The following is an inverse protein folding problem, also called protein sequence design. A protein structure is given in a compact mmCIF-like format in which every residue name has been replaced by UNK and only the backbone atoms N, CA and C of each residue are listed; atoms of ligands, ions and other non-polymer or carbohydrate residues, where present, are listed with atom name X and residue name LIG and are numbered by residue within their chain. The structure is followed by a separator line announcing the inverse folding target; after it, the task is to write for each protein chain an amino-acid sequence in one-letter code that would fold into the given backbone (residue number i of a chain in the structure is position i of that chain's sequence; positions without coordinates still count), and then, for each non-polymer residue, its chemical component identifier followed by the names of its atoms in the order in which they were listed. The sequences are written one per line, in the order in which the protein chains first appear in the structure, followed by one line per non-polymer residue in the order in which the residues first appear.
data_IF_978698765572
#
_entry.id   IF_978698765572
#
_cell.length_a   1.000
_cell.length_b   1.000
_cell.length_c   1.000
_cell.angle_alpha   90.00
_cell.angle_beta   90.00
_cell.angle_gamma   90.00
#
_symmetry.space_group_name_H-M   'P 1'
#
loop_
_entity.id
_entity.type
_entity.pdbx_description
1 polymer ?
#
# COMPACT_ATOMS: atom_id res chain seq x y z
N UNK A 1 -15.41 -36.98 -34.28
CA UNK A 1 -16.93 -37.49 -33.31
C UNK A 1 -16.77 -38.03 -31.78
N UNK A 2 -15.42 -38.43 -32.11
CA UNK A 2 -15.46 -38.78 -30.37
C UNK A 2 -15.41 -37.47 -28.59
N UNK A 3 -14.64 -36.99 -29.73
CA UNK A 3 -14.57 -35.22 -28.68
C UNK A 3 -16.34 -34.76 -28.22
N UNK A 4 -17.37 -35.08 -28.73
CA UNK A 4 -18.72 -34.72 -28.70
C UNK A 4 -19.02 -35.25 -27.76
N UNK A 5 -18.47 -36.93 -27.55
CA UNK A 5 -19.61 -37.86 -26.67
C UNK A 5 -18.87 -37.48 -25.14
N UNK A 6 -17.45 -37.10 -25.06
CA UNK A 6 -16.68 -36.37 -23.94
C UNK A 6 -17.67 -35.26 -23.24
N UNK A 7 -17.62 -34.38 -24.21
CA UNK A 7 -18.21 -33.32 -23.47
C UNK A 7 -19.55 -33.16 -22.62
N UNK A 8 -20.45 -34.37 -23.86
CA UNK A 8 -21.76 -34.70 -23.31
C UNK A 8 -21.93 -35.33 -21.83
N UNK A 9 -20.82 -36.24 -21.53
CA UNK A 9 -20.50 -37.34 -20.48
C UNK A 9 -20.00 -36.62 -19.32
N UNK A 10 -19.38 -35.44 -19.47
CA UNK A 10 -19.40 -34.03 -18.25
C UNK A 10 -20.70 -33.53 -17.83
N UNK A 11 -21.03 -33.41 -18.66
CA UNK A 11 -21.97 -32.35 -18.20
C UNK A 11 -23.51 -33.63 -17.71
N UNK A 12 -23.43 -34.67 -17.17
CA UNK A 12 -24.35 -35.45 -16.92
C UNK A 12 -24.19 -36.22 -15.28
N UNK A 13 -22.95 -35.86 -14.89
CA UNK A 13 -22.59 -36.54 -13.74
C UNK A 13 -21.46 -35.36 -13.00
N UNK A 14 -21.85 -34.66 -12.01
CA UNK A 14 -21.18 -34.52 -11.49
C UNK A 14 -21.75 -33.37 -9.82
N UNK A 15 -22.35 -34.01 -9.19
CA UNK A 15 -22.59 -33.20 -7.74
C UNK A 15 -23.47 -32.21 -7.48
N UNK A 16 -24.97 -32.49 -6.92
CA UNK A 16 -25.21 -32.63 -6.28
C UNK A 16 -24.49 -31.85 -4.72
N UNK A 17 -24.63 -30.84 -4.48
CA UNK A 17 -24.63 -29.74 -3.47
C UNK A 17 -23.48 -29.40 -2.95
N UNK A 18 -23.16 -28.12 -3.93
CA UNK A 18 -22.14 -26.88 -3.31
C UNK A 18 -23.09 -26.28 -2.53
N UNK A 19 -23.03 -26.75 -0.69
CA UNK A 19 -23.18 -25.07 -0.13
C UNK A 19 -22.87 -23.97 -0.59
N UNK A 20 -23.57 -23.22 -1.22
CA UNK A 20 -23.37 -21.63 -1.61
C UNK A 20 -22.97 -21.39 -0.37
N UNK A 21 -21.79 -21.47 0.57
CA UNK A 21 -21.30 -20.42 1.52
C UNK A 21 -20.96 -19.62 0.45
N UNK A 22 -21.50 -18.60 0.20
CA UNK A 22 -20.99 -17.59 0.13
C UNK A 22 -19.88 -17.10 0.89
N UNK A 23 -18.70 -16.80 0.39
CA UNK A 23 -17.57 -15.93 1.05
C UNK A 23 -18.35 -14.82 1.76
N UNK A 24 -18.88 -14.51 2.87
CA UNK A 24 -19.08 -13.20 3.66
C UNK A 24 -18.17 -12.68 3.61
N UNK A 25 -17.52 -11.68 2.46
CA UNK A 25 -16.73 -10.80 3.09
C UNK A 25 -17.33 -9.84 3.34
N UNK A 26 -17.62 -10.06 4.76
CA UNK A 26 -18.22 -8.56 5.05
C UNK A 26 -17.78 -7.53 5.04
N UNK A 27 -18.47 -6.07 4.47
CA UNK A 27 -17.92 -5.15 3.39
C UNK A 27 -17.02 -4.27 4.73
N UNK A 28 -16.87 -4.95 6.08
CA UNK A 28 -15.67 -4.04 7.32
C UNK A 28 -14.39 -4.25 6.92
N UNK A 29 -14.20 -5.79 6.19
CA UNK A 29 -12.88 -6.70 5.92
C UNK A 29 -12.15 -6.07 4.85
N UNK A 30 -13.00 -5.72 4.04
CA UNK A 30 -12.14 -5.18 2.69
C UNK A 30 -11.71 -3.51 2.79
N UNK A 31 -12.35 -2.71 3.36
CA UNK A 31 -12.13 -1.63 4.44
C UNK A 31 -10.86 -1.23 5.36
N UNK A 32 -10.79 -2.48 5.96
CA UNK A 32 -9.96 -2.34 7.02
C UNK A 32 -8.33 -2.91 6.36
N UNK A 33 -8.61 -3.71 5.68
CA UNK A 33 -7.33 -4.16 4.69
C UNK A 33 -6.81 -2.98 3.60
N UNK A 34 -7.81 -2.39 2.86
CA UNK A 34 -7.37 -0.90 2.23
C UNK A 34 -6.47 -0.11 3.06
N UNK A 35 -7.17 0.37 4.24
CA UNK A 35 -6.74 1.12 5.27
C UNK A 35 -5.12 0.65 5.62
N UNK A 36 -5.16 -0.55 5.93
CA UNK A 36 -3.59 -0.80 6.05
C UNK A 36 -2.81 -0.74 5.25
N UNK A 37 -3.20 -0.71 3.67
CA UNK A 37 -2.29 -0.72 2.93
C UNK A 37 -1.96 0.53 2.79
N UNK A 38 -2.83 1.46 2.79
CA UNK A 38 -2.53 2.88 2.48
C UNK A 38 -1.48 3.37 3.71
N UNK A 39 -1.79 2.98 4.98
CA UNK A 39 -1.02 2.85 6.03
C UNK A 39 0.35 2.40 5.46
N UNK A 40 1.17 1.71 4.90
CA UNK A 40 2.13 1.25 4.60
C UNK A 40 2.84 1.67 3.61
N UNK A 41 1.99 2.64 2.66
CA UNK A 41 2.27 3.45 1.86
C UNK A 41 3.04 4.79 2.27
N UNK A 42 2.28 5.15 3.15
CA UNK A 42 2.61 6.74 3.94
C UNK A 42 3.89 6.47 4.66
N UNK A 43 3.99 5.36 5.24
CA UNK A 43 5.39 4.54 6.30
C UNK A 43 6.01 4.61 5.44
N UNK A 44 6.28 4.03 4.01
CA UNK A 44 7.42 3.83 3.25
C UNK A 44 7.59 5.37 2.49
N UNK A 45 6.90 5.95 2.44
CA UNK A 45 7.52 7.13 2.04
C UNK A 45 7.93 8.09 2.91
N UNK A 46 7.31 7.97 4.17
CA UNK A 46 8.04 8.86 5.16
C UNK A 46 9.31 8.27 5.61
N UNK A 47 9.61 6.97 5.65
CA UNK A 47 10.95 6.43 6.01
C UNK A 47 11.83 6.73 5.00
N UNK A 48 11.41 6.49 3.50
CA UNK A 48 12.22 7.61 2.28
C UNK A 48 12.50 8.80 2.39
N UNK A 49 11.48 9.70 3.07
CA UNK A 49 11.79 10.91 3.28
C UNK A 49 12.92 11.74 3.98
N UNK A 50 12.80 10.57 5.16
CA UNK A 50 14.07 10.59 6.69
C UNK A 50 15.13 10.03 5.84
N UNK A 51 15.49 8.96 4.98
CA UNK A 51 16.47 8.77 4.48
C UNK A 51 16.96 10.02 3.71
N UNK A 52 16.61 10.54 3.09
CA UNK A 52 17.06 11.72 2.24
C UNK A 52 17.95 12.88 3.30
N UNK A 53 16.92 13.05 4.20
CA UNK A 53 17.49 13.83 5.28
C UNK A 53 19.16 13.71 5.36
N UNK A 54 19.32 12.35 5.72
CA UNK A 54 21.01 11.94 5.90
C UNK A 54 21.78 12.30 4.76
N UNK A 55 21.10 11.96 4.03
CA UNK A 55 21.85 12.17 2.21
C UNK A 55 22.28 13.49 1.93
N UNK A 56 21.20 14.29 2.51
CA UNK A 56 21.37 16.06 2.40
C UNK A 56 22.86 16.02 3.61
N UNK A 57 22.70 15.38 4.79
CA UNK A 57 24.02 15.98 5.18
C UNK A 57 25.66 15.01 4.50
N UNK A 58 25.32 14.60 3.77
CA UNK A 58 26.70 13.98 2.90
C UNK A 58 27.02 15.06 1.88
N UNK A 59 25.85 15.44 1.16
CA UNK A 59 25.96 16.66 0.33
C UNK A 59 26.38 18.10 0.98
N UNK A 60 26.34 18.14 2.39
CA UNK A 60 26.75 19.50 2.98
C UNK A 60 28.43 18.67 2.85
N UNK A 61 28.66 17.93 3.51
CA UNK A 61 30.07 17.27 3.88
C UNK A 61 30.72 17.14 1.90
N UNK A 62 30.13 16.86 1.05
CA UNK A 62 30.59 17.18 -0.81
C UNK A 62 30.88 18.92 -0.86
N UNK A 63 30.46 19.85 0.27
CA UNK A 63 30.34 21.15 -0.60
C UNK A 63 29.26 21.73 -1.05
N UNK A 64 27.94 21.42 -0.89
CA UNK A 64 27.00 22.22 -1.48
C UNK A 64 26.90 23.66 -0.49
N UNK A 65 26.60 24.63 -1.20
CA UNK A 65 26.05 25.87 -0.32
C UNK A 65 25.26 24.92 0.98
N UNK A 66 25.70 25.68 2.20
CA UNK A 66 24.83 25.59 3.52
C UNK A 66 23.35 26.62 3.08
N UNK A 67 23.04 27.74 2.54
CA UNK A 67 22.06 27.62 2.16
C UNK A 67 20.97 26.83 1.36
N UNK A 68 22.01 26.50 0.82
CA UNK A 68 20.63 25.61 -0.18
C UNK A 68 20.06 24.17 0.35
N UNK A 69 21.36 23.59 1.23
CA UNK A 69 21.19 22.31 2.60
C UNK A 69 20.06 22.64 3.51
N UNK A 70 20.24 24.46 3.72
CA UNK A 70 19.13 24.44 4.86
C UNK A 70 17.51 24.24 4.08
N UNK A 71 17.57 25.36 2.94
CA UNK A 71 16.37 25.02 2.39
C UNK A 71 15.77 23.72 2.08
N UNK A 72 17.06 22.79 1.55
CA UNK A 72 16.65 21.34 1.64
C UNK A 72 16.10 20.44 2.84
N UNK A 73 16.53 21.13 3.66
CA UNK A 73 16.10 20.32 5.04
C UNK A 73 14.95 21.01 5.84
N UNK A 74 14.48 21.88 5.41
CA UNK A 74 13.22 22.54 5.68
C UNK A 74 12.25 21.85 4.52
N UNK A 75 12.16 21.52 3.49
CA UNK A 75 11.20 21.28 2.65
C UNK A 75 11.51 19.56 2.98
N UNK A 76 12.37 19.10 3.33
CA UNK A 76 11.96 17.33 4.00
C UNK A 76 11.32 17.90 5.11
N UNK A 77 11.59 18.29 6.23
CA UNK A 77 10.80 18.69 7.69
C UNK A 77 8.98 18.82 7.51
N UNK A 78 9.18 19.28 6.28
CA UNK A 78 7.58 19.95 5.83
C UNK A 78 6.72 18.88 5.15
N UNK A 79 7.70 17.81 4.42
CA UNK A 79 7.12 16.78 3.87
C UNK A 79 7.18 15.90 4.92
N UNK A 80 7.63 15.66 5.88
CA UNK A 80 7.76 14.22 6.97
C UNK A 80 6.58 14.72 7.79
N UNK A 81 6.39 15.89 7.96
CA UNK A 81 5.38 16.59 9.19
C UNK A 81 4.04 16.46 7.68
N UNK A 82 3.91 16.16 6.85
CA UNK A 82 2.69 16.63 5.59
C UNK A 82 2.23 14.59 6.19
N UNK A 83 3.58 13.82 5.83
CA UNK A 83 3.21 12.40 5.64
C UNK A 83 2.73 11.99 7.17
N UNK A 84 3.10 12.37 8.38
CA UNK A 84 2.81 12.32 9.78
C UNK A 84 1.65 12.73 9.88
N UNK A 85 1.19 13.81 9.88
CA UNK A 85 -0.28 13.89 9.26
C UNK A 85 -1.28 13.08 8.73
N UNK A 86 -1.05 12.59 7.41
CA UNK A 86 -1.27 11.24 6.69
C UNK A 86 -1.42 10.06 7.26
N UNK A 87 -0.51 9.60 7.59
CA UNK A 87 -0.57 8.62 8.88
C UNK A 87 -1.52 8.67 9.38
N UNK A 88 -1.55 9.67 10.35
CA UNK A 88 -2.54 9.70 11.48
C UNK A 88 -4.19 9.78 11.09
N UNK A 89 -4.09 10.38 9.62
CA UNK A 89 -5.41 10.53 9.33
C UNK A 89 -5.68 9.05 8.95
N UNK A 90 -4.95 8.28 8.14
CA UNK A 90 -5.18 7.08 7.47
C UNK A 90 -5.72 5.60 9.08
N UNK A 91 -4.67 6.20 9.79
CA UNK A 91 -4.80 5.40 11.31
C UNK A 91 -6.11 5.86 11.80
N UNK A 92 -6.81 6.95 12.01
CA UNK A 92 -8.29 7.35 12.40
C UNK A 92 -9.35 6.60 11.25
N UNK A 93 -9.11 7.05 10.20
CA UNK A 93 -10.09 6.03 9.42
C UNK A 93 -9.93 4.71 9.19
N UNK A 94 -9.45 4.08 9.91
CA UNK A 94 -9.29 2.90 9.89
C UNK A 94 -9.87 1.68 11.47
#
# INVERSE_FOLDING_TARGET
MIFRIIVCLFLLTGSAQAEESSPDISPNQEGRLQGVEQLHIVLSKLNETLKTNKDLDALEALGMPAREITRLKMAVDLKVRQLTEDAIYVIRSI
#
